data_IF_292338685212
#
_entry.id   IF_292338685212
#
_cell.length_a   1.000
_cell.length_b   1.000
_cell.length_c   1.000
_cell.angle_alpha   90.00
_cell.angle_beta   90.00
_cell.angle_gamma   90.00
#
_symmetry.space_group_name_H-M   'P 1'
#
loop_
_entity.id
_entity.type
_entity.pdbx_description
1 polymer ?
#
# COMPACT_ATOMS: atom_id res chain seq x y z
N UNK A 1 -10.88 1.36 9.98
CA UNK A 1 -11.04 1.50 8.81
C UNK A 1 -11.02 0.99 7.97
N UNK A 2 -11.89 0.99 6.81
CA UNK A 2 -11.68 0.36 5.35
C UNK A 2 -11.96 1.53 3.91
N UNK A 3 -10.69 1.74 3.12
CA UNK A 3 -10.99 2.43 2.29
C UNK A 3 -10.07 2.27 0.72
N UNK A 4 -11.34 2.50 -0.48
CA UNK A 4 -10.56 2.67 -1.84
C UNK A 4 -10.76 3.99 -1.91
N UNK A 5 -9.99 5.03 -1.51
CA UNK A 5 -10.10 6.68 -1.81
C UNK A 5 -9.71 6.26 -3.72
N UNK A 6 -10.06 7.70 -4.14
CA UNK A 6 -9.94 7.64 -5.54
C UNK A 6 -8.43 8.37 -5.78
N UNK A 7 -7.94 7.38 -7.06
CA UNK A 7 -6.50 7.92 -7.06
C UNK A 7 -6.51 8.42 -8.43
N UNK A 8 -5.31 9.15 -9.23
CA UNK A 8 -5.38 10.12 -9.69
C UNK A 8 -5.74 11.16 -10.27
N UNK A 9 -6.70 11.69 -8.76
CA UNK A 9 -7.46 12.78 -8.62
C UNK A 9 -6.23 13.93 -8.50
N UNK A 10 -6.76 15.06 -8.75
CA UNK A 10 -5.94 16.51 -8.33
C UNK A 10 -6.55 17.55 -7.18
N UNK A 11 -6.51 17.84 -6.04
CA UNK A 11 -7.22 18.74 -5.21
C UNK A 11 -6.22 19.89 -5.22
N UNK A 12 -7.55 21.05 -5.52
CA UNK A 12 -7.22 22.23 -5.25
C UNK A 12 -6.01 23.11 -4.03
N UNK A 13 -5.18 24.09 -4.61
CA UNK A 13 -4.75 24.55 -3.42
C UNK A 13 -5.19 24.93 -2.12
N UNK A 14 -7.13 25.15 -2.44
CA UNK A 14 -7.74 25.86 -1.73
C UNK A 14 -8.17 24.29 -0.67
N UNK A 15 -8.17 23.25 -0.83
CA UNK A 15 -8.28 21.80 -0.30
C UNK A 15 -7.11 21.63 0.43
N UNK A 16 -5.79 21.43 -0.21
CA UNK A 16 -4.44 21.26 -0.07
C UNK A 16 -4.20 22.46 1.40
N UNK A 17 -4.63 23.47 1.52
CA UNK A 17 -4.70 24.14 2.47
C UNK A 17 -4.93 23.94 4.05
N UNK A 18 -6.20 22.96 3.92
CA UNK A 18 -6.56 22.28 4.92
C UNK A 18 -5.74 21.39 5.94
N UNK A 19 -5.07 21.04 5.17
CA UNK A 19 -3.50 20.14 5.61
C UNK A 19 -2.53 20.65 6.32
N UNK A 20 -1.45 20.02 7.48
CA UNK A 20 -0.09 20.76 7.60
C UNK A 20 0.74 20.67 6.33
N UNK A 21 1.36 21.45 6.78
CA UNK A 21 2.12 22.12 5.28
C UNK A 21 2.88 20.65 4.78
N UNK A 22 3.13 20.32 5.91
CA UNK A 22 4.11 18.91 5.39
C UNK A 22 3.64 17.92 4.96
N UNK A 23 2.39 17.81 4.98
CA UNK A 23 1.53 16.67 4.79
C UNK A 23 0.37 17.06 3.14
N UNK A 24 0.13 18.64 2.86
CA UNK A 24 -0.56 19.15 2.16
C UNK A 24 0.22 18.45 0.58
N UNK A 25 -0.60 17.56 -0.13
CA UNK A 25 -0.25 16.97 -1.24
C UNK A 25 -1.39 17.40 -2.59
N UNK A 26 -1.00 17.19 -3.43
CA UNK A 26 -2.16 17.60 -4.67
C UNK A 26 -2.95 16.32 -5.19
N UNK A 27 -2.69 15.43 -4.76
CA UNK A 27 -3.36 13.83 -4.87
C UNK A 27 -3.74 13.31 -4.00
N UNK A 28 -5.21 12.93 -4.24
CA UNK A 28 -6.24 12.75 -3.90
C UNK A 28 -5.78 11.57 -2.49
N UNK A 29 -5.21 10.58 -3.36
CA UNK A 29 -5.13 9.64 -2.58
C UNK A 29 -4.24 9.94 -1.08
N UNK A 30 -2.91 10.85 -1.30
CA UNK A 30 -2.49 11.39 -0.03
C UNK A 30 -3.59 12.11 0.75
N UNK A 31 -3.97 12.83 0.52
CA UNK A 31 -4.56 13.57 1.32
C UNK A 31 -6.11 12.29 1.94
N UNK A 32 -6.15 11.26 1.58
CA UNK A 32 -6.76 10.58 2.23
C UNK A 32 -6.47 9.56 3.28
N UNK A 33 -4.98 9.40 3.05
CA UNK A 33 -4.33 8.68 4.09
C UNK A 33 -3.89 9.46 5.19
N UNK A 34 -3.94 10.86 5.11
CA UNK A 34 -3.92 12.14 6.16
C UNK A 34 -4.87 11.80 6.97
N UNK A 35 -6.09 11.67 6.42
CA UNK A 35 -7.19 12.21 6.75
C UNK A 35 -7.70 10.56 7.50
N UNK A 36 -7.08 9.36 7.48
CA UNK A 36 -7.17 8.09 7.78
C UNK A 36 -6.40 8.41 8.93
N UNK A 37 -4.78 8.93 8.77
CA UNK A 37 -3.81 8.99 10.32
C UNK A 37 -4.67 10.02 11.30
N UNK A 38 -5.41 11.02 10.72
CA UNK A 38 -5.76 11.90 11.77
C UNK A 38 -7.18 11.33 12.37
N UNK A 39 -7.84 10.63 11.49
CA UNK A 39 -9.50 10.17 12.42
C UNK A 39 -9.26 8.68 13.31
N UNK A 40 -7.96 8.19 12.81
CA UNK A 40 -7.84 6.97 13.40
C UNK A 40 -7.38 6.80 14.65
N UNK A 41 -8.58 6.12 15.74
CA UNK A 41 -8.73 5.88 16.88
C UNK A 41 -7.14 5.23 17.65
N UNK A 42 -6.71 5.21 18.70
CA UNK A 42 -5.53 4.80 19.41
C UNK A 42 -6.22 2.87 19.70
N UNK A 43 -5.52 2.38 19.18
CA UNK A 43 -5.80 0.45 18.96
C UNK A 43 -6.63 0.56 17.89
N UNK A 44 -6.94 1.33 16.76
CA UNK A 44 -7.87 1.52 15.32
C UNK A 44 -7.02 0.88 14.36
N UNK A 45 -7.78 0.29 13.64
CA UNK A 45 -6.80 -0.47 12.14
C UNK A 45 -7.46 0.16 11.35
N UNK A 46 -6.82 0.28 10.04
CA UNK A 46 -6.91 0.37 8.85
C UNK A 46 -6.17 0.16 7.70
N UNK A 47 -7.31 -0.76 6.30
CA UNK A 47 -6.38 -1.22 5.31
C UNK A 47 -7.12 -0.24 4.27
N UNK A 48 -6.25 -0.08 3.05
CA UNK A 48 -6.19 1.06 2.36
C UNK A 48 -5.90 0.74 0.81
N UNK A 49 -6.46 1.24 0.12
CA UNK A 49 -6.35 0.93 -1.21
C UNK A 49 -4.96 1.92 -1.86
N UNK A 50 -3.79 1.81 -2.17
CA UNK A 50 -3.08 2.89 -2.43
C UNK A 50 -2.56 2.10 -4.02
N UNK A 51 -2.27 3.28 -5.05
CA UNK A 51 -1.52 2.83 -6.09
C UNK A 51 -0.22 2.74 -6.09
N UNK A 52 0.53 2.09 -6.69
CA UNK A 52 2.15 2.28 -6.70
C UNK A 52 3.07 3.30 -6.27
N UNK A 53 2.48 4.97 -7.27
CA UNK A 53 2.81 5.73 -7.07
C UNK A 53 3.41 6.12 -5.17
N UNK A 54 2.38 6.09 -4.82
CA UNK A 54 2.39 6.42 -3.70
C UNK A 54 3.57 5.41 -2.97
N UNK A 55 3.77 4.47 -3.32
CA UNK A 55 4.71 3.68 -2.72
C UNK A 55 6.33 3.96 -2.92
N UNK A 56 6.13 4.00 -4.34
CA UNK A 56 7.98 4.64 -4.95
C UNK A 56 8.28 6.26 -5.09
N UNK A 57 6.89 6.66 -4.67
CA UNK A 57 6.87 8.27 -5.07
C UNK A 57 7.87 8.98 -3.72
N UNK A 58 8.76 9.95 -4.13
CA UNK A 58 9.63 10.55 -3.16
C UNK A 58 9.34 12.23 -3.16
N UNK A 59 8.13 12.78 -3.59
CA UNK A 59 8.19 13.96 -3.15
C UNK A 59 7.87 14.03 -1.95
N UNK A 60 7.62 15.89 -1.51
CA UNK A 60 7.64 15.98 0.17
C UNK A 60 6.78 15.32 0.90
N UNK A 61 5.63 15.39 0.06
CA UNK A 61 4.32 14.64 1.06
C UNK A 61 4.26 13.66 1.18
N UNK A 62 4.42 13.04 0.14
CA UNK A 62 4.39 11.14 0.73
C UNK A 62 5.43 10.64 1.01
N UNK A 63 6.73 11.45 1.48
CA UNK A 63 7.84 11.27 2.12
C UNK A 63 7.55 11.33 3.69
N UNK A 64 6.66 12.87 3.79
CA UNK A 64 5.79 13.11 4.77
C UNK A 64 5.23 12.07 5.88
N UNK A 65 4.20 11.56 4.23
CA UNK A 65 3.04 10.91 5.15
C UNK A 65 3.84 9.28 5.43
N UNK A 66 4.62 8.75 4.34
CA UNK A 66 5.38 7.36 4.94
C UNK A 66 6.56 7.40 5.86
N UNK A 67 6.98 8.29 6.41
CA UNK A 67 7.30 8.88 7.19
C UNK A 67 6.42 8.50 9.09
N UNK A 68 5.65 9.34 8.75
CA UNK A 68 4.11 9.41 9.60
C UNK A 68 4.01 7.75 10.22
N UNK A 69 3.69 7.26 9.08
CA UNK A 69 3.32 5.97 9.07
C UNK A 69 3.64 5.01 9.79
N UNK A 70 5.15 5.26 9.55
CA UNK A 70 6.87 4.49 10.43
C UNK A 70 7.08 4.39 11.34
N UNK A 71 7.06 5.88 12.06
CA UNK A 71 7.33 6.29 13.00
C UNK A 71 6.11 6.95 14.04
N UNK A 72 4.72 7.10 13.43
CA UNK A 72 3.83 6.91 14.48
C UNK A 72 2.63 6.02 14.67
N UNK A 73 2.49 5.26 13.18
CA UNK A 73 1.52 3.93 12.98
C UNK A 73 2.33 2.53 12.61
N UNK A 74 1.64 1.63 12.86
CA UNK A 74 2.50 0.38 13.15
C UNK A 74 1.66 -0.24 11.77
N UNK A 75 2.60 0.31 10.28
CA UNK A 75 2.12 0.03 9.07
C UNK A 75 3.06 -1.58 9.38
N UNK A 76 2.39 -3.05 8.91
CA UNK A 76 2.97 -3.94 9.65
C UNK A 76 2.76 -4.95 8.13
N UNK A 77 1.68 -4.08 7.19
CA UNK A 77 1.84 -5.21 5.89
C UNK A 77 1.38 -4.45 4.92
N UNK A 78 2.39 -4.64 3.57
CA UNK A 78 1.52 -4.22 2.15
C UNK A 78 1.66 -5.11 1.33
N UNK A 79 0.30 -5.43 0.76
CA UNK A 79 0.52 -6.42 -0.49
C UNK A 79 0.21 -5.92 -1.70
N UNK A 80 0.91 -6.01 -2.40
CA UNK A 80 0.56 -6.21 -3.87
C UNK A 80 -0.29 -6.94 -4.99
N UNK A 81 -1.27 -5.84 -5.01
CA UNK A 81 -2.61 -6.90 -6.12
C UNK A 81 -1.60 -6.73 -7.67
N UNK A 82 -2.41 -7.80 -8.07
CA UNK A 82 -1.76 -7.97 -9.51
C UNK A 82 -2.50 -6.77 -10.15
N UNK A 83 -1.73 -7.12 -11.60
CA UNK A 83 -2.46 -5.50 -12.49
C UNK A 83 -3.81 -6.19 -12.88
N UNK A 84 -4.03 -4.74 -13.67
CA UNK A 84 -5.65 -5.04 -14.19
C UNK A 84 -7.19 -5.20 -13.20
N UNK A 85 -6.46 -5.62 -11.21
CA UNK A 85 -7.37 -5.83 -10.94
C UNK A 85 -8.88 -4.93 -10.85
N UNK A 86 -8.57 -3.76 -11.27
CA UNK A 86 -9.62 -2.59 -11.43
C UNK A 86 -9.87 -2.29 -13.05
N UNK A 87 -9.60 -3.34 -13.93
CA UNK A 87 -9.97 -2.88 -15.59
C UNK A 87 -11.47 -3.27 -15.55
N UNK A 88 -12.08 -2.49 -16.41
CA UNK A 88 -11.94 -1.63 -17.52
C UNK A 88 -11.56 0.10 -16.81
N UNK A 89 -11.30 0.09 -15.79
CA UNK A 89 -12.06 1.22 -14.95
C UNK A 89 -10.53 2.49 -14.76
N UNK A 90 -9.29 1.47 -14.63
CA UNK A 90 -8.03 2.22 -14.50
C UNK A 90 -6.87 0.99 -14.59
N UNK A 91 -5.98 1.61 -15.34
CA UNK A 91 -5.05 0.42 -15.58
C UNK A 91 -3.85 0.53 -14.50
N UNK A 92 -3.97 1.26 -13.64
CA UNK A 92 -3.23 1.37 -12.51
C UNK A 92 -3.18 0.16 -11.19
N UNK A 93 -1.60 0.07 -11.47
CA UNK A 93 -1.28 -1.40 -10.36
C UNK A 93 -1.60 -0.54 -9.03
N UNK A 94 -2.12 -1.36 -8.27
CA UNK A 94 -2.77 -0.98 -6.93
C UNK A 94 -1.95 -1.87 -5.69
N UNK A 95 -1.87 -1.53 -4.22
CA UNK A 95 -1.77 -2.00 -3.18
C UNK A 95 -2.43 -1.82 -2.09
N UNK A 96 -2.19 -3.06 -1.35
CA UNK A 96 -3.79 -3.01 0.02
C UNK A 96 -2.52 -2.62 1.27
N UNK A 97 -2.48 -1.60 1.85
CA UNK A 97 -2.03 -0.94 2.78
C UNK A 97 -2.63 -1.15 3.90
N UNK A 98 -1.50 -2.00 5.23
CA UNK A 98 -2.49 -2.08 6.46
C UNK A 98 -1.94 -1.84 7.61
N UNK A 99 -2.44 -0.79 8.25
CA UNK A 99 -1.57 -0.60 9.21
C UNK A 99 -2.78 -0.28 10.37
N UNK A 100 -1.94 -0.15 11.93
CA UNK A 100 -2.73 0.03 12.71
C UNK A 100 -2.54 1.32 13.99
N UNK A 101 -3.17 1.71 14.39
CA UNK A 101 -2.37 2.88 15.78
C UNK A 101 -2.17 2.38 17.20
N UNK A 102 -1.47 1.39 17.05
CA UNK A 102 -0.49 1.03 18.22
C UNK A 102 0.87 1.05 18.75
N UNK A 103 1.21 1.98 17.76
CA UNK A 103 2.85 2.67 18.57
C UNK A 103 4.07 2.56 17.03
N UNK A 104 4.80 2.68 17.06
CA UNK A 104 5.89 2.82 15.56
C UNK A 104 5.71 1.39 14.91
N UNK A 105 5.87 1.69 13.65
CA UNK A 105 6.26 0.34 13.19
C UNK A 105 7.45 0.08 13.71
N UNK A 106 7.67 -1.42 13.81
CA UNK A 106 8.97 -2.48 13.90
C UNK A 106 9.29 -2.58 12.88
N UNK A 107 8.62 -3.52 12.13
CA UNK A 107 8.87 -4.17 10.96
C UNK A 107 7.56 -3.98 9.42
N UNK A 108 7.86 -4.49 8.38
CA UNK A 108 6.98 -4.16 7.47
C UNK A 108 6.63 -5.53 6.52
N UNK A 109 5.81 -6.24 6.63
CA UNK A 109 5.63 -7.32 5.61
C UNK A 109 5.50 -7.12 4.41
N UNK A 110 5.52 -7.48 2.96
CA UNK A 110 5.59 -7.09 1.89
C UNK A 110 4.92 -8.56 1.16
N UNK A 111 4.01 -8.37 0.62
CA UNK A 111 3.71 -9.74 -0.50
C UNK A 111 2.87 -9.40 -1.51
N UNK A 112 3.33 -10.45 -2.77
CA UNK A 112 2.89 -10.49 -3.94
C UNK A 112 1.49 -11.26 -4.03
N UNK A 113 0.24 -11.18 -4.50
CA UNK A 113 -0.53 -11.93 -5.14
C UNK A 113 -0.14 -12.03 -6.65
N UNK A 114 0.39 -13.02 -6.48
CA UNK A 114 0.46 -13.10 -8.43
C UNK A 114 -0.70 -13.53 -9.21
N UNK A 115 -0.12 -12.98 -10.68
CA UNK A 115 -1.89 -13.68 -11.76
C UNK A 115 -1.67 -14.68 -11.44
N UNK A 116 -3.09 -15.15 -11.22
CA UNK A 116 -3.04 -16.61 -11.42
C UNK A 116 -3.38 -17.33 -13.24
N UNK A 117 -2.41 -18.52 -13.44
CA UNK A 117 -2.05 -19.18 -14.25
C UNK A 117 -3.21 -19.64 -15.14
N UNK A 118 -3.81 -19.32 -15.67
CA UNK A 118 -5.17 -19.43 -15.86
C UNK A 118 -5.87 -18.44 -16.99
N UNK A 119 -5.25 -17.34 -16.59
CA UNK A 119 -4.98 -15.72 -17.18
C UNK A 119 -4.00 -14.84 -17.44
N UNK A 120 -4.53 -14.26 -18.33
CA UNK A 120 -2.88 -12.84 -18.13
C UNK A 120 -3.67 -11.87 -18.11
N UNK A 121 -4.75 -11.24 -17.69
CA UNK A 121 -5.61 -10.38 -16.83
C UNK A 121 -7.12 -10.57 -16.08
N UNK A 122 -6.89 -9.54 -15.63
CA UNK A 122 -8.88 -9.14 -15.07
C UNK A 122 -9.31 -8.81 -16.07
N UNK A 123 -10.85 -8.99 -16.00
CA UNK A 123 -11.52 -8.03 -16.91
C UNK A 123 -12.93 -7.83 -15.99
N UNK A 124 -13.84 -7.01 -16.16
CA UNK A 124 -15.44 -6.76 -16.18
C UNK A 124 -16.14 -8.31 -15.43
N UNK A 125 -15.59 -9.15 -16.95
CA UNK A 125 -16.19 -10.59 -16.89
C UNK A 125 -15.92 -11.23 -15.92
N UNK A 126 -14.86 -10.96 -16.25
CA UNK A 126 -13.55 -12.37 -14.97
C UNK A 126 -12.50 -11.41 -14.14
N UNK A 127 -13.55 -10.92 -13.38
CA UNK A 127 -12.89 -10.32 -11.74
C UNK A 127 -11.79 -11.04 -10.99
N UNK A 128 -11.79 -9.99 -10.39
CA UNK A 128 -10.40 -10.49 -9.53
C UNK A 128 -11.43 -11.06 -8.64
N UNK A 129 -11.78 -12.66 -7.46
CA UNK A 129 -12.60 -12.98 -6.30
C UNK A 129 -11.36 -13.28 -5.27
N UNK A 130 -12.58 -13.62 -4.30
CA UNK A 130 -11.72 -13.89 -2.95
C UNK A 130 -10.83 -14.98 -3.15
N UNK A 131 -10.90 -16.04 -3.36
CA UNK A 131 -10.28 -17.11 -3.63
C UNK A 131 -9.13 -16.79 -4.61
N UNK A 132 -8.44 -15.99 -5.15
CA UNK A 132 -7.41 -15.34 -5.41
C UNK A 132 -6.86 -14.72 -3.95
N UNK A 133 -7.20 -14.77 -2.84
CA UNK A 133 -6.66 -14.31 -1.84
C UNK A 133 -6.18 -15.44 -0.40
N UNK A 134 -7.03 -16.55 -1.17
CA UNK A 134 -6.34 -17.80 -0.18
C UNK A 134 -5.19 -17.75 0.04
N UNK A 135 -4.29 -18.21 -0.73
CA UNK A 135 -2.68 -18.49 -0.78
C UNK A 135 -2.05 -16.73 0.33
N UNK A 136 -2.39 -15.74 0.04
CA UNK A 136 -2.17 -14.90 0.81
C UNK A 136 -2.85 -14.83 2.46
N UNK A 137 -4.00 -15.31 2.95
CA UNK A 137 -4.85 -15.04 4.12
C UNK A 137 -4.03 -16.52 4.63
N UNK A 138 -3.49 -17.67 3.84
CA UNK A 138 -3.04 -18.69 4.43
C UNK A 138 -1.31 -18.03 4.75
N UNK A 139 -1.04 -17.99 4.21
CA UNK A 139 0.76 -17.08 4.54
C UNK A 139 0.28 -16.09 5.72
N UNK A 140 -0.67 -15.35 5.46
CA UNK A 140 -0.93 -13.64 6.87
C UNK A 140 -1.55 -14.86 8.00
N UNK A 141 -1.45 -15.94 8.24
CA UNK A 141 -1.77 -16.88 9.67
C UNK A 141 -0.47 -17.44 10.17
N UNK A 142 0.61 -17.47 9.49
CA UNK A 142 1.89 -18.17 9.34
C UNK A 142 3.13 -17.56 8.66
N UNK A 143 3.34 -16.18 8.78
CA UNK A 143 4.60 -15.27 7.93
C UNK A 143 5.41 -15.96 8.24
N UNK A 144 6.09 -16.13 6.59
CA UNK A 144 7.34 -16.30 6.49
C UNK A 144 7.93 -15.70 5.31
N UNK A 145 9.16 -15.29 5.03
CA UNK A 145 9.88 -15.03 3.98
C UNK A 145 9.41 -16.05 2.77
N UNK A 146 8.83 -15.71 1.73
CA UNK A 146 9.10 -16.68 0.19
C UNK A 146 10.39 -15.90 -1.31
N UNK A 147 10.70 -16.76 -1.24
CA UNK A 147 12.06 -16.25 -1.93
C UNK A 147 11.83 -17.59 -3.35
N UNK A 148 11.56 -16.59 -4.32
CA UNK A 148 11.79 -17.10 -5.94
C UNK A 148 13.23 -17.07 -6.49
N UNK A 149 12.97 -17.53 -7.42
CA UNK A 149 13.76 -17.36 -8.49
C UNK A 149 14.30 -15.96 -8.74
N UNK A 150 13.82 -15.02 -9.17
CA UNK A 150 13.71 -13.30 -9.74
C UNK A 150 13.09 -12.84 -8.42
N UNK A 151 13.38 -12.92 -6.97
CA UNK A 151 13.01 -12.37 -5.92
C UNK A 151 12.41 -12.69 -5.22
N UNK A 152 11.89 -11.93 -4.03
CA UNK A 152 10.84 -12.48 -3.17
C UNK A 152 9.04 -12.46 -3.49
N UNK A 153 8.66 -13.41 -2.87
CA UNK A 153 7.11 -13.16 -3.14
C UNK A 153 6.54 -12.58 -2.11
N UNK A 154 7.47 -12.77 -0.80
CA UNK A 154 6.31 -12.73 0.41
C UNK A 154 8.47 -11.82 1.70
N UNK A 155 8.70 -10.81 2.31
CA UNK A 155 9.61 -10.51 3.10
C UNK A 155 8.99 -9.75 3.73
N UNK A 156 9.79 -9.31 4.99
CA UNK A 156 9.55 -8.39 6.17
C UNK A 156 11.10 -7.15 6.12
N UNK A 157 10.79 -6.47 6.15
CA UNK A 157 12.03 -5.41 6.47
C UNK A 157 11.92 -4.24 7.51
N UNK A 158 12.94 -4.61 8.41
CA UNK A 158 12.97 -3.35 9.58
C UNK A 158 12.25 -1.42 9.51
N UNK A 159 12.20 -1.10 9.96
CA UNK A 159 11.30 0.56 10.08
C UNK A 159 12.93 1.22 9.62
N UNK A 160 14.04 1.24 10.21
CA UNK A 160 14.97 1.71 9.81
C UNK A 160 15.73 1.34 8.89
N UNK A 161 15.52 0.41 7.80
CA UNK A 161 15.98 -0.24 6.68
C UNK A 161 15.06 0.73 5.44
N UNK A 162 13.55 0.74 5.77
CA UNK A 162 12.88 1.60 5.27
C UNK A 162 12.93 2.83 5.09
N UNK A 163 13.04 3.42 6.27
CA UNK A 163 13.27 5.05 6.39
C UNK A 163 15.42 5.40 6.00
N UNK A 164 16.13 4.74 6.43
CA UNK A 164 17.38 5.51 6.26
C UNK A 164 17.59 4.94 4.81
N UNK A 165 17.61 3.29 4.57
CA UNK A 165 18.28 3.03 3.65
C UNK A 165 17.12 2.79 2.18
N UNK A 166 16.53 3.05 2.20
CA UNK A 166 15.59 3.24 1.01
C UNK A 166 14.76 4.10 1.13
N UNK A 167 14.59 5.40 1.81
CA UNK A 167 14.55 6.78 1.60
C UNK A 167 12.97 6.94 2.05
N UNK A 168 12.33 6.25 2.73
CA UNK A 168 11.23 5.69 2.05
C UNK A 168 10.25 5.63 0.82
N UNK A 169 11.02 4.48 0.29
CA UNK A 169 10.81 4.07 -0.99
C UNK A 169 10.37 2.92 -0.42
N UNK A 170 8.61 2.21 -0.29
CA UNK A 170 8.42 1.22 0.31
C UNK A 170 7.94 1.00 -0.81
N UNK A 171 7.80 0.60 -2.29
CA UNK A 171 7.66 -0.36 -3.32
C UNK A 171 8.78 -1.51 -3.11
N UNK A 172 8.52 -2.36 -2.37
CA UNK A 172 9.65 -3.67 -2.29
C UNK A 172 9.03 -5.26 -2.28
N UNK A 173 7.43 -4.76 -2.52
CA UNK A 173 7.00 -6.57 -3.27
C UNK A 173 7.09 -7.09 -4.18
N UNK A 174 8.03 -6.01 -4.99
CA UNK A 174 8.62 -7.19 -6.43
C UNK A 174 7.60 -6.71 -7.65
N UNK A 175 7.27 -7.33 -8.56
CA UNK A 175 6.95 -7.27 -9.93
C UNK A 175 5.38 -8.30 -9.89
N UNK A 176 4.86 -8.33 -10.14
CA UNK A 176 3.85 -9.75 -10.89
C UNK A 176 4.49 -9.86 -12.12
N UNK A 177 5.37 -11.32 -12.30
CA UNK A 177 5.68 -11.73 -13.86
C UNK A 177 4.28 -12.05 -14.32
N UNK A 178 4.28 -11.35 -15.77
CA UNK A 178 3.36 -11.81 -16.88
C UNK A 178 3.53 -12.83 -17.76
#
# INVERSE_FOLDING_TARGET
ILMNPPYGGHEDKSIQSFFPDDLASSETADLFLSVIMYRLKKNGRAAVVVPDGFLFGLDNAKVAIKTKLLTEFNIHTIVRLPNSVFAPYTPMATNLLFFDNNGATKETWFYRIDMPSDRKHFSKTKPMELKHFDKCIEWWNDRKEIELEDGFKAKSYTRDFLLNEQGCNIDLCGYPHE
#
